data_IF_308872752459
#
_entry.id   IF_308872752459
#
_cell.length_a   1.000
_cell.length_b   1.000
_cell.length_c   1.000
_cell.angle_alpha   90.00
_cell.angle_beta   90.00
_cell.angle_gamma   90.00
#
_symmetry.space_group_name_H-M   'P 1'
#
loop_
_entity.id
_entity.type
_entity.pdbx_description
1 polymer ?
#
# COMPACT_ATOMS: atom_id res chain seq x y z
N UNK A 1 9.79 -25.03 -58.69
CA UNK A 1 8.17 -24.15 -58.00
C UNK A 1 7.88 -24.29 -56.80
N UNK A 2 8.13 -24.94 -55.31
CA UNK A 2 8.91 -22.85 -55.06
C UNK A 2 8.21 -22.33 -54.08
N UNK A 3 8.49 -23.28 -52.83
CA UNK A 3 7.72 -22.90 -51.20
C UNK A 3 6.71 -21.69 -51.07
N UNK A 4 5.50 -22.12 -50.15
CA UNK A 4 4.89 -21.34 -49.38
C UNK A 4 4.97 -21.85 -48.44
N UNK A 5 5.80 -21.16 -47.57
CA UNK A 5 5.55 -21.21 -45.66
C UNK A 5 5.35 -19.98 -45.41
N UNK A 6 4.13 -20.03 -45.05
CA UNK A 6 3.41 -19.01 -44.11
C UNK A 6 2.16 -19.42 -43.52
N UNK A 7 2.67 -20.14 -42.08
CA UNK A 7 1.66 -19.75 -41.05
C UNK A 7 2.63 -19.48 -39.99
N UNK A 8 2.54 -17.88 -39.61
CA UNK A 8 2.91 -17.43 -38.63
C UNK A 8 2.31 -17.95 -37.42
N UNK A 9 2.90 -18.76 -36.70
CA UNK A 9 1.91 -19.19 -35.15
C UNK A 9 2.41 -18.04 -34.67
N UNK A 10 1.68 -17.29 -34.29
CA UNK A 10 1.62 -16.07 -33.09
C UNK A 10 0.89 -16.96 -32.50
N UNK A 11 1.61 -17.05 -30.78
CA UNK A 11 1.78 -18.09 -30.04
C UNK A 11 0.55 -16.91 -29.41
N UNK A 12 -0.91 -17.12 -29.56
CA UNK A 12 -1.77 -17.27 -28.73
C UNK A 12 -2.23 -18.03 -27.59
N UNK A 13 -1.40 -17.42 -26.52
CA UNK A 13 -2.07 -17.36 -25.52
C UNK A 13 -3.33 -18.06 -25.09
N UNK A 14 -3.91 -19.33 -24.43
CA UNK A 14 -5.47 -19.31 -24.69
C UNK A 14 -5.90 -18.75 -23.65
N UNK A 15 -7.79 -18.75 -23.70
CA UNK A 15 -8.51 -17.75 -23.37
C UNK A 15 -8.60 -18.24 -21.44
N UNK A 16 -8.10 -19.65 -21.60
CA UNK A 16 -8.10 -20.37 -19.98
C UNK A 16 -6.90 -19.92 -19.11
N UNK A 17 -5.37 -19.20 -19.46
CA UNK A 17 -4.13 -18.94 -19.69
C UNK A 17 -4.46 -17.32 -18.82
N UNK A 18 -5.25 -16.52 -19.86
CA UNK A 18 -5.02 -15.36 -19.94
C UNK A 18 -6.39 -15.06 -18.29
N UNK A 19 -7.50 -15.90 -18.20
CA UNK A 19 -8.36 -15.64 -17.00
C UNK A 19 -7.79 -15.97 -15.81
N UNK A 20 -7.01 -17.36 -16.10
CA UNK A 20 -6.17 -17.48 -14.75
C UNK A 20 -5.12 -16.31 -14.46
N UNK A 21 -4.38 -15.56 -15.17
CA UNK A 21 -3.84 -14.03 -15.08
C UNK A 21 -4.91 -13.07 -14.76
N UNK A 22 -5.51 -12.79 -14.92
CA UNK A 22 -6.64 -12.12 -14.09
C UNK A 22 -6.93 -12.20 -12.96
N UNK A 23 -7.36 -13.39 -12.52
CA UNK A 23 -7.58 -14.22 -10.72
C UNK A 23 -6.28 -13.84 -10.14
N UNK A 24 -4.93 -13.98 -10.49
CA UNK A 24 -4.09 -14.05 -10.10
C UNK A 24 -3.99 -12.39 -9.89
N UNK A 25 -4.15 -11.38 -11.23
CA UNK A 25 -3.36 -9.83 -11.04
C UNK A 25 -4.70 -9.51 -9.77
N UNK A 26 -5.74 -9.85 -10.01
CA UNK A 26 -6.94 -9.45 -9.17
C UNK A 26 -6.55 -9.47 -7.70
N UNK A 27 -6.53 -11.09 -7.35
CA UNK A 27 -5.62 -11.22 -5.59
C UNK A 27 -4.27 -10.49 -5.44
N UNK A 28 -3.83 -9.85 -6.37
CA UNK A 28 -2.66 -9.57 -5.87
C UNK A 28 -2.80 -8.06 -5.43
N UNK A 29 -3.66 -7.54 -6.66
CA UNK A 29 -4.23 -6.27 -6.33
C UNK A 29 -5.23 -5.93 -5.31
N UNK A 30 -5.64 -6.48 -4.78
CA UNK A 30 -6.86 -6.69 -3.30
C UNK A 30 -5.74 -6.40 -2.47
N UNK A 31 -4.48 -7.57 -2.23
CA UNK A 31 -3.82 -7.58 -1.64
C UNK A 31 -3.24 -6.34 -1.26
N UNK A 32 -2.41 -5.45 -2.36
CA UNK A 32 -1.72 -4.35 -2.37
C UNK A 32 -2.69 -3.25 -1.76
N UNK A 33 -4.18 -3.13 -2.43
CA UNK A 33 -4.79 -2.43 -2.09
C UNK A 33 -5.20 -2.24 -0.27
N UNK A 34 -5.18 -3.37 0.11
CA UNK A 34 -5.21 -3.18 1.63
C UNK A 34 -4.29 -3.04 2.54
N UNK A 35 -3.35 -3.47 1.57
CA UNK A 35 -1.63 -3.04 2.29
C UNK A 35 -1.87 -1.36 2.27
N UNK A 36 -1.79 -0.73 1.04
CA UNK A 36 -2.10 0.73 1.19
C UNK A 36 -3.06 1.32 1.83
N UNK A 37 -4.19 0.68 2.06
CA UNK A 37 -4.97 1.32 3.02
C UNK A 37 -5.30 1.31 4.66
N UNK A 38 -4.17 0.04 5.24
CA UNK A 38 -3.60 0.27 6.53
C UNK A 38 -2.66 1.14 6.16
N UNK A 39 -1.44 1.24 5.56
CA UNK A 39 -0.15 2.09 5.72
C UNK A 39 -1.10 3.55 5.88
N UNK A 40 -2.11 3.97 4.64
CA UNK A 40 -2.78 5.09 4.79
C UNK A 40 -3.71 5.54 6.12
N UNK A 41 -4.08 4.44 6.42
CA UNK A 41 -4.83 4.51 7.84
C UNK A 41 -3.52 4.85 9.23
N UNK A 42 -2.45 4.71 9.19
CA UNK A 42 -1.41 4.82 10.47
C UNK A 42 -1.07 6.49 9.81
N UNK A 43 -0.84 7.06 8.55
CA UNK A 43 -0.88 8.53 8.40
C UNK A 43 -1.65 8.96 8.87
N UNK A 44 -2.95 8.99 8.26
CA UNK A 44 -4.57 10.10 9.06
C UNK A 44 -4.28 9.76 10.24
N UNK A 45 -4.27 8.59 11.09
CA UNK A 45 -3.79 8.48 12.65
C UNK A 45 -2.82 8.98 13.36
N UNK A 46 -1.84 9.22 12.66
CA UNK A 46 -0.68 10.08 12.70
C UNK A 46 -0.98 11.48 12.45
N UNK A 47 -1.71 12.28 11.56
CA UNK A 47 -2.16 13.22 11.14
C UNK A 47 -3.58 13.75 12.50
N UNK A 48 -4.29 12.94 12.87
CA UNK A 48 -5.05 13.35 13.37
C UNK A 48 -5.06 13.87 15.01
N UNK A 49 -3.94 12.65 15.68
CA UNK A 49 -2.83 12.60 16.73
C UNK A 49 -2.65 14.22 16.33
N UNK A 50 -1.77 13.87 16.26
CA UNK A 50 -0.57 15.54 15.50
C UNK A 50 -1.32 16.74 15.70
N UNK A 51 -2.59 17.01 15.28
CA UNK A 51 -3.65 17.67 15.52
C UNK A 51 -4.16 18.21 16.74
N UNK A 52 -5.00 17.14 17.47
CA UNK A 52 -5.20 16.97 18.79
C UNK A 52 -3.92 17.34 19.80
N UNK A 53 -2.78 17.03 19.50
CA UNK A 53 -1.64 17.44 20.54
C UNK A 53 -1.44 18.43 20.63
N UNK A 54 -1.84 19.45 19.76
CA UNK A 54 -2.10 21.25 19.92
C UNK A 54 -2.16 21.47 21.25
N UNK A 55 -3.55 20.86 21.95
CA UNK A 55 -4.19 21.75 22.45
C UNK A 55 -3.66 21.12 24.10
N UNK A 56 -2.57 20.50 24.14
CA UNK A 56 -2.15 20.34 25.30
C UNK A 56 -0.80 21.24 25.46
N UNK A 57 -0.63 21.43 27.11
CA UNK A 57 1.08 21.31 27.65
C UNK A 57 1.82 21.17 27.03
N UNK A 58 3.28 21.79 26.96
CA UNK A 58 4.88 21.25 26.66
C UNK A 58 5.36 19.58 26.70
N UNK A 59 5.06 19.38 28.18
CA UNK A 59 5.57 18.39 28.37
C UNK A 59 4.63 17.11 28.34
N UNK A 60 3.33 17.03 28.78
CA UNK A 60 2.47 16.10 27.93
C UNK A 60 2.63 15.99 26.20
N UNK A 61 2.52 16.99 25.48
CA UNK A 61 2.53 16.70 23.81
C UNK A 61 4.00 16.42 23.83
N UNK A 62 5.15 16.68 24.19
CA UNK A 62 6.55 15.84 23.89
C UNK A 62 6.51 14.64 24.23
N UNK A 63 5.68 13.87 25.12
CA UNK A 63 5.07 12.68 25.40
C UNK A 63 4.47 11.65 24.33
N UNK A 64 3.34 13.07 23.94
CA UNK A 64 2.44 12.42 22.84
C UNK A 64 3.43 12.09 21.17
N UNK A 65 4.49 13.46 21.01
CA UNK A 65 5.12 12.86 19.72
C UNK A 65 5.89 12.00 19.67
N UNK A 66 6.60 11.82 20.91
CA UNK A 66 7.48 10.47 20.76
C UNK A 66 6.19 9.54 20.95
N UNK A 67 5.43 9.19 20.94
CA UNK A 67 4.74 8.13 21.25
C UNK A 67 3.71 7.82 19.73
N UNK A 68 3.50 9.09 19.22
CA UNK A 68 2.95 8.86 18.00
C UNK A 68 4.57 8.32 17.40
N UNK A 69 5.38 8.90 17.15
CA UNK A 69 6.41 8.22 15.84
C UNK A 69 6.77 6.95 16.49
N UNK A 70 7.40 6.43 17.31
CA UNK A 70 7.42 5.02 17.97
C UNK A 70 6.42 4.30 17.41
N UNK A 71 4.90 4.74 17.65
CA UNK A 71 3.42 3.78 17.15
C UNK A 71 3.54 3.57 15.48
N UNK A 72 3.56 4.81 14.98
CA UNK A 72 3.57 4.44 13.03
C UNK A 72 4.89 3.92 12.77
N UNK A 73 6.15 4.17 13.88
CA UNK A 73 6.89 2.83 13.39
C UNK A 73 6.68 1.29 13.65
N UNK A 74 6.45 1.37 14.83
CA UNK A 74 5.86 -0.10 15.14
C UNK A 74 4.81 -1.00 14.27
N UNK A 75 3.94 -0.24 13.76
CA UNK A 75 2.45 -0.28 12.66
C UNK A 75 3.24 -0.69 11.44
N UNK A 76 4.36 -0.23 10.91
CA UNK A 76 5.40 -0.03 9.91
C UNK A 76 5.69 -1.81 9.99
N UNK A 77 6.54 -1.86 10.82
CA UNK A 77 7.55 -3.24 11.07
C UNK A 77 6.24 -4.65 11.15
N UNK A 78 5.42 -3.75 12.12
CA UNK A 78 4.21 -5.44 12.01
C UNK A 78 3.82 -5.82 10.36
N UNK A 79 3.55 -4.44 9.68
CA UNK A 79 3.24 -5.08 8.30
C UNK A 79 4.08 -5.44 7.22
N UNK A 80 5.44 -5.71 7.94
CA UNK A 80 6.69 -5.82 7.20
C UNK A 80 6.98 -7.20 7.46
N UNK A 81 6.66 -7.55 8.50
CA UNK A 81 6.59 -8.61 9.02
C UNK A 81 5.50 -10.18 8.87
N UNK A 82 4.75 -9.31 8.28
CA UNK A 82 3.92 -10.56 8.28
C UNK A 82 4.35 -11.08 6.20
N UNK A 83 5.34 -12.02 7.17
CA UNK A 83 5.87 -12.94 5.54
C UNK A 83 4.83 -13.60 5.08
N UNK A 84 3.95 -13.53 4.12
CA UNK A 84 3.03 -14.35 3.07
C UNK A 84 2.79 -15.79 4.09
N UNK A 85 1.86 -15.08 5.01
CA UNK A 85 0.47 -16.17 5.37
C UNK A 85 -0.68 -16.48 4.77
N UNK A 86 -1.11 -17.31 4.16
CA UNK A 86 -2.66 -17.21 3.80
C UNK A 86 -3.60 -16.99 4.35
N UNK A 87 -3.59 -15.75 5.12
CA UNK A 87 -4.29 -16.01 6.31
C UNK A 87 -5.58 -15.11 5.98
N UNK A 88 -6.83 -16.13 5.68
CA UNK A 88 -8.29 -16.60 6.48
C UNK A 88 -8.96 -15.11 6.13
N UNK A 89 -10.29 -15.96 5.90
CA UNK A 89 -11.13 -14.50 5.11
C UNK A 89 -11.38 -13.73 6.16
N UNK A 90 -12.07 -12.32 5.48
CA UNK A 90 -12.35 -11.29 5.75
C UNK A 90 -13.61 -11.26 5.50
N UNK A 91 -14.59 -11.38 6.22
CA UNK A 91 -16.34 -11.50 6.47
C UNK A 91 -17.46 -11.21 4.85
N UNK A 92 -17.81 -12.26 4.53
CA UNK A 92 -18.86 -11.68 3.55
C UNK A 92 -18.80 -11.07 2.40
N UNK A 93 -18.84 -9.83 2.49
CA UNK A 93 -18.37 -8.78 1.18
C UNK A 93 -17.42 -9.08 0.65
N UNK A 94 -16.38 -9.65 1.28
CA UNK A 94 -14.81 -10.16 -0.07
C UNK A 94 -15.90 -11.27 -0.88
N UNK A 95 -16.38 -12.38 -0.26
CA UNK A 95 -16.87 -13.41 -0.69
C UNK A 95 -18.20 -13.15 -2.16
N UNK A 96 -19.43 -12.19 -1.46
CA UNK A 96 -20.02 -11.22 -2.60
C UNK A 96 -19.20 -10.49 -3.82
N UNK A 97 -18.58 -9.88 -3.58
CA UNK A 97 -17.05 -8.99 -4.78
C UNK A 97 -16.74 -10.10 -5.23
N UNK A 98 -16.06 -11.12 -5.03
CA UNK A 98 -15.83 -12.05 -5.85
C UNK A 98 -16.64 -13.10 -6.58
N UNK A 99 -17.62 -13.36 -5.77
CA UNK A 99 -18.48 -14.09 -6.89
C UNK A 99 -19.25 -12.97 -8.13
N UNK A 100 -19.44 -12.28 -7.42
CA UNK A 100 -19.83 -10.70 -8.75
C UNK A 100 -19.07 -10.33 -9.94
N UNK A 101 -17.51 -10.56 -9.31
CA UNK A 101 -15.95 -10.62 -10.84
C UNK A 101 -15.98 -12.05 -11.35
N UNK A 102 -16.20 -13.44 -10.83
CA UNK A 102 -16.27 -14.29 -11.72
C UNK A 102 -17.11 -14.44 -12.55
N UNK A 103 -18.42 -13.82 -12.11
CA UNK A 103 -19.50 -13.98 -12.94
C UNK A 103 -19.29 -13.06 -14.29
N UNK A 104 -18.49 -11.90 -13.91
CA UNK A 104 -18.42 -10.98 -15.07
C UNK A 104 -17.52 -11.45 -16.32
N UNK A 105 -16.06 -11.85 -15.67
CA UNK A 105 -15.28 -12.80 -16.15
C UNK A 105 -15.50 -13.68 -17.19
N UNK A 106 -16.72 -14.22 -16.38
CA UNK A 106 -17.35 -15.49 -17.30
C UNK A 106 -18.13 -14.87 -19.03
N UNK A 107 -18.52 -13.71 -18.52
CA UNK A 107 -18.89 -13.25 -20.19
C UNK A 107 -18.23 -12.15 -20.85
N UNK A 108 -17.05 -12.12 -20.84
CA UNK A 108 -15.91 -11.21 -21.57
C UNK A 108 -15.08 -12.01 -22.05
N UNK A 109 -14.81 -11.77 -23.45
CA UNK A 109 -13.77 -11.78 -24.65
C UNK A 109 -12.30 -11.90 -24.29
N UNK A 110 -11.73 -12.62 -24.71
CA UNK A 110 -10.53 -12.69 -24.65
C UNK A 110 -9.16 -11.39 -24.79
N UNK A 111 -10.20 -10.40 -25.45
CA UNK A 111 -9.24 -9.11 -25.86
C UNK A 111 -9.74 -8.10 -24.36
N UNK A 112 -10.76 -8.46 -24.20
CA UNK A 112 -11.14 -7.47 -22.99
C UNK A 112 -11.27 -7.90 -21.48
N UNK A 113 -10.73 -9.44 -21.25
CA UNK A 113 -9.97 -9.94 -19.95
C UNK A 113 -8.31 -9.46 -20.44
N UNK A 114 -7.61 -9.39 -21.58
CA UNK A 114 -6.09 -8.89 -21.71
C UNK A 114 -6.45 -7.26 -21.30
N UNK A 115 -6.98 -6.71 -21.81
CA UNK A 115 -6.92 -5.03 -21.28
C UNK A 115 -7.53 -4.74 -19.95
N UNK A 116 -8.12 -5.78 -19.35
CA UNK A 116 -8.60 -5.64 -17.64
C UNK A 116 -7.21 -6.10 -16.93
N UNK A 117 -6.81 -7.04 -17.18
CA UNK A 117 -5.23 -7.58 -17.41
C UNK A 117 -3.94 -6.40 -17.46
N UNK A 118 -4.20 -5.48 -18.20
CA UNK A 118 -3.03 -4.40 -18.38
C UNK A 118 -3.80 -3.20 -17.06
N UNK A 119 -5.20 -3.22 -16.83
CA UNK A 119 -5.42 -1.66 -16.12
C UNK A 119 -5.39 -2.44 -14.87
N UNK A 120 -5.20 -3.65 -14.32
CA UNK A 120 -4.78 -4.06 -13.04
C UNK A 120 -3.58 -4.04 -12.43
N UNK A 121 -2.60 -4.85 -13.66
CA UNK A 121 -1.05 -4.29 -13.62
C UNK A 121 -0.42 -2.70 -13.10
N UNK A 122 -1.37 -1.86 -13.88
CA UNK A 122 -0.93 -0.64 -13.51
C UNK A 122 -1.64 -0.29 -12.29
N UNK A 123 -3.01 -0.36 -11.93
CA UNK A 123 -3.02 -0.26 -10.64
C UNK A 123 -2.23 -0.32 -9.37
N UNK A 124 -2.04 -2.04 -9.49
CA UNK A 124 -1.02 -2.87 -8.83
C UNK A 124 0.09 -1.67 -8.81
N UNK A 125 1.10 -1.69 -10.48
CA UNK A 125 2.72 -0.59 -10.14
C UNK A 125 1.97 0.29 -9.14
N UNK A 126 0.95 1.33 -9.42
CA UNK A 126 0.36 2.59 -8.67
C UNK A 126 0.57 2.83 -7.02
N UNK A 127 -0.52 1.63 -6.51
CA UNK A 127 -0.13 1.18 -5.31
C UNK A 127 0.87 0.95 -4.35
N UNK A 128 1.83 0.48 -4.99
CA UNK A 128 2.96 -0.23 -4.49
C UNK A 128 3.83 0.84 -4.65
N UNK A 129 3.78 1.81 -5.36
CA UNK A 129 4.45 2.97 -5.88
C UNK A 129 4.16 3.85 -4.31
N UNK A 130 3.33 3.82 -4.45
CA UNK A 130 2.71 5.01 -2.65
C UNK A 130 2.85 4.19 -1.75
N UNK A 131 2.56 2.85 -1.80
CA UNK A 131 3.49 2.02 -0.12
C UNK A 131 4.43 2.61 -0.49
N UNK A 132 5.49 2.22 -1.42
CA UNK A 132 6.92 2.47 -0.88
C UNK A 132 7.30 3.96 -0.44
N UNK A 133 6.81 5.12 -0.95
CA UNK A 133 6.90 6.19 -0.55
C UNK A 133 6.02 6.32 1.03
N UNK A 134 5.41 5.86 1.47
CA UNK A 134 4.70 6.27 2.51
C UNK A 134 5.89 5.42 3.74
N UNK A 135 6.49 4.03 3.39
CA UNK A 135 7.09 3.40 4.23
C UNK A 135 8.64 4.25 4.37
N UNK A 136 9.21 4.76 3.16
CA UNK A 136 10.25 5.80 3.43
C UNK A 136 10.02 6.80 4.21
N UNK A 137 9.08 7.63 4.10
CA UNK A 137 8.89 8.17 5.17
C UNK A 137 8.78 8.67 6.34
N UNK A 138 7.79 7.19 6.59
CA UNK A 138 7.99 6.56 7.97
C UNK A 138 9.44 5.98 8.40
N UNK A 139 10.31 5.25 7.93
CA UNK A 139 11.28 5.23 8.17
C UNK A 139 12.41 6.22 8.16
N UNK A 140 12.36 7.59 7.14
CA UNK A 140 12.84 8.63 7.24
C UNK A 140 12.63 9.38 8.81
N UNK A 141 11.04 9.60 9.41
CA UNK A 141 11.07 9.86 10.22
C UNK A 141 11.48 9.24 10.94
N UNK A 142 11.63 7.96 11.90
CA UNK A 142 12.14 6.74 12.66
C UNK A 142 14.18 7.34 12.93
N UNK A 143 14.60 7.28 11.42
CA UNK A 143 15.97 7.71 12.02
C UNK A 143 16.41 8.78 12.01
N UNK A 144 15.49 9.91 11.99
CA UNK A 144 15.50 10.88 12.18
C UNK A 144 15.24 11.59 13.62
N UNK A 145 14.24 10.49 14.21
CA UNK A 145 13.88 10.69 15.51
C UNK A 145 15.33 10.13 16.30
N UNK A 146 15.66 8.79 15.75
CA UNK A 146 17.28 8.43 16.43
C UNK A 146 18.24 9.48 16.80
N UNK A 147 18.61 10.09 15.43
CA UNK A 147 19.50 10.77 15.55
C UNK A 147 18.83 12.03 16.51
N UNK A 148 17.83 12.42 16.63
CA UNK A 148 17.48 13.52 17.18
C UNK A 148 17.96 13.50 18.68
N UNK A 149 17.74 11.88 19.28
CA UNK A 149 18.18 11.99 20.70
C UNK A 149 19.64 12.67 20.99
N UNK A 150 20.28 12.88 20.36
CA UNK A 150 21.77 13.61 20.91
C UNK A 150 21.75 14.92 21.22
N UNK A 151 20.34 15.56 20.87
CA UNK A 151 20.10 17.33 21.47
C UNK A 151 18.75 17.38 22.23
N UNK A 152 19.34 18.55 23.27
CA UNK A 152 18.74 18.82 24.20
C UNK A 152 17.41 18.62 24.11
N UNK A 153 16.25 18.41 25.10
CA UNK A 153 14.44 18.14 24.83
C UNK A 153 13.97 19.26 24.09
N UNK A 154 14.48 20.18 24.06
CA UNK A 154 13.48 21.47 23.56
C UNK A 154 13.68 21.93 21.91
N UNK A 155 15.21 21.39 21.92
CA UNK A 155 15.48 21.43 20.50
C UNK A 155 14.56 20.13 19.50
N UNK A 156 14.53 18.44 20.43
CA UNK A 156 14.46 17.39 19.86
C UNK A 156 12.88 17.58 19.77
N UNK A 157 12.05 18.56 20.73
CA UNK A 157 10.91 19.07 20.87
C UNK A 157 10.56 19.40 19.14
N UNK A 158 11.27 20.67 19.20
CA UNK A 158 11.21 21.62 17.62
C UNK A 158 11.34 20.12 16.55
N UNK A 159 12.10 19.19 16.52
CA UNK A 159 12.63 18.40 15.71
C UNK A 159 11.70 17.39 15.08
N UNK A 160 11.03 16.87 16.36
CA UNK A 160 9.59 15.91 16.24
C UNK A 160 8.65 16.62 15.34
N UNK A 161 8.67 17.53 15.84
CA UNK A 161 7.23 18.30 14.84
C UNK A 161 7.51 18.52 13.49
N UNK A 162 8.57 18.76 13.09
CA UNK A 162 8.90 18.67 11.67
C UNK A 162 8.99 17.30 11.12
N UNK A 163 9.53 16.31 11.86
CA UNK A 163 9.27 14.82 11.04
C UNK A 163 7.78 14.32 11.07
N UNK A 164 6.73 14.80 12.02
CA UNK A 164 5.65 14.73 11.75
C UNK A 164 5.05 15.37 10.80
N UNK A 165 5.27 16.24 10.67
CA UNK A 165 4.54 17.59 9.90
C UNK A 165 5.22 16.85 8.32
N UNK A 166 6.32 16.33 7.71
CA UNK A 166 6.96 16.06 7.29
C UNK A 166 5.90 14.54 6.49
N UNK A 167 5.54 13.68 7.41
CA UNK A 167 4.73 12.49 7.27
C UNK A 167 3.62 13.06 6.45
N UNK A 168 2.48 14.10 7.64
CA UNK A 168 1.52 14.59 7.68
C UNK A 168 0.88 15.03 5.96
N UNK A 169 2.08 15.98 5.92
CA UNK A 169 1.80 17.06 4.78
C UNK A 169 2.22 16.62 3.09
N UNK A 170 2.78 15.45 3.22
CA UNK A 170 3.02 14.86 2.30
C UNK A 170 1.84 14.36 1.33
N UNK A 171 1.22 15.20 0.36
CA UNK A 171 0.28 15.55 -0.25
C UNK A 171 0.07 14.45 -1.45
N UNK A 172 0.93 13.67 -2.01
CA UNK A 172 1.57 12.55 -2.67
C UNK A 172 1.32 11.33 -2.05
N UNK A 173 0.51 11.01 -1.28
CA UNK A 173 -0.32 9.35 -0.16
C UNK A 173 -1.48 10.05 -0.79
#
# INVERSE_FOLDING_TARGET
MGRYTAVQSGSEKPKDDVRRVNELLSAECSQVQEEYKHLRGVVEQLSREYEDSKEVDFFRRYGMLKGMIKRSVLHLKLTSNEEHNPHVPTCGKQKEENRKREEHIVGLSKDEITQENDEIQEQIKEYRRKISMMKDLIEQMDHSYEVSKRYIAVQRYRLMKVMIKTVVHNKWI
#
